data_IF_296636281283
#
_entry.id   IF_296636281283
#
_cell.length_a   1.000
_cell.length_b   1.000
_cell.length_c   1.000
_cell.angle_alpha   90.00
_cell.angle_beta   90.00
_cell.angle_gamma   90.00
#
_symmetry.space_group_name_H-M   'P 1'
#
loop_
_entity.id
_entity.type
_entity.pdbx_description
1 polymer ?
#
# COMPACT_ATOMS: atom_id res chain seq x y z
N UNK A 1 -5.06 7.23 2.00
CA UNK A 1 -4.49 6.40 2.59
C UNK A 1 -4.42 6.38 4.25
N UNK A 2 -3.88 7.57 4.52
CA UNK A 2 -3.08 7.55 6.10
C UNK A 2 -4.73 6.81 6.90
N UNK A 3 -5.81 7.33 7.00
CA UNK A 3 -7.62 7.10 7.21
C UNK A 3 -7.27 5.48 7.09
N UNK A 4 -7.20 4.80 5.59
CA UNK A 4 -7.04 3.40 5.77
C UNK A 4 -6.59 2.57 6.81
N UNK A 5 -5.10 3.52 6.85
CA UNK A 5 -4.39 2.56 7.96
C UNK A 5 -4.98 2.90 9.45
N UNK A 6 -5.34 4.20 9.93
CA UNK A 6 -5.69 4.40 11.03
C UNK A 6 -6.90 2.91 11.50
N UNK A 7 -7.64 3.32 10.45
CA UNK A 7 -9.10 2.14 10.92
C UNK A 7 -8.37 0.87 10.49
N UNK A 8 -7.54 0.85 10.16
CA UNK A 8 -6.78 -1.04 10.26
C UNK A 8 -6.51 -1.32 11.75
N UNK A 9 -5.43 -0.13 12.09
CA UNK A 9 -4.85 -0.17 13.09
C UNK A 9 -5.92 0.07 14.67
N UNK A 10 -7.18 0.25 14.50
CA UNK A 10 -8.52 0.10 15.31
C UNK A 10 -9.12 -0.95 15.05
N UNK A 11 -9.05 -1.46 13.97
CA UNK A 11 -10.29 -2.77 14.22
C UNK A 11 -9.04 -4.03 14.35
N UNK A 12 -7.78 -4.31 14.00
CA UNK A 12 -7.05 -5.16 14.43
C UNK A 12 -5.85 -5.08 15.78
N UNK A 13 -6.15 -3.44 16.96
CA UNK A 13 -5.61 -3.87 17.86
C UNK A 13 -4.09 -3.57 17.74
N UNK A 14 -3.33 -3.29 16.56
CA UNK A 14 -2.51 -3.28 16.28
C UNK A 14 -1.68 -2.07 15.77
N UNK A 15 -0.64 -1.63 16.21
CA UNK A 15 0.05 -0.30 15.99
C UNK A 15 0.94 -0.67 14.53
N UNK A 16 0.38 0.49 13.24
CA UNK A 16 0.79 -0.02 12.10
C UNK A 16 1.90 1.95 11.89
N UNK A 17 2.91 1.54 11.54
CA UNK A 17 4.06 2.52 10.83
C UNK A 17 4.39 2.50 9.82
N UNK A 18 4.28 3.50 8.78
CA UNK A 18 5.79 3.20 7.63
C UNK A 18 6.83 4.02 8.01
N UNK A 19 7.48 2.81 7.54
CA UNK A 19 9.27 3.17 7.15
C UNK A 19 9.57 2.82 6.54
N UNK A 20 11.23 3.64 6.61
CA UNK A 20 12.29 2.63 5.18
C UNK A 20 12.17 4.19 3.89
N UNK A 21 12.86 3.96 3.03
CA UNK A 21 12.81 4.76 2.03
C UNK A 21 12.40 4.77 1.23
N UNK A 22 11.64 4.96 -0.06
CA UNK A 22 11.07 4.71 -1.20
C UNK A 22 12.36 4.27 -2.06
N UNK A 23 12.81 3.13 -2.70
CA UNK A 23 13.80 2.58 -3.61
C UNK A 23 12.81 2.34 -4.94
N UNK A 24 13.34 3.26 -6.15
CA UNK A 24 13.12 2.90 -7.24
C UNK A 24 13.47 1.32 -7.62
N UNK A 25 12.27 0.74 -8.48
CA UNK A 25 12.38 -0.35 -9.37
C UNK A 25 13.95 -0.69 -9.35
N UNK A 26 14.85 -2.41 -9.62
CA UNK A 26 16.40 -2.12 -10.16
C UNK A 26 17.37 -1.25 -9.56
N UNK A 27 17.03 -0.43 -8.30
CA UNK A 27 18.03 -0.12 -7.26
C UNK A 27 18.06 -0.71 -5.90
N UNK A 28 19.48 -0.44 -5.56
CA UNK A 28 19.57 -0.86 -3.92
C UNK A 28 19.18 0.46 -3.03
N UNK A 29 18.82 -0.33 -1.67
CA UNK A 29 18.42 1.01 -0.80
C UNK A 29 19.79 1.65 -0.46
N UNK A 30 19.93 2.72 0.00
CA UNK A 30 21.49 3.03 0.11
C UNK A 30 21.94 2.77 1.63
N UNK A 31 22.85 2.34 2.06
CA UNK A 31 23.70 1.35 3.07
C UNK A 31 23.17 2.04 4.35
N UNK A 32 23.04 1.04 5.03
CA UNK A 32 22.42 0.96 6.73
C UNK A 32 20.65 1.64 6.33
N UNK A 33 20.22 1.87 5.00
CA UNK A 33 18.57 1.77 4.97
C UNK A 33 17.95 0.38 4.73
N UNK A 34 16.68 0.28 4.48
CA UNK A 34 15.67 -0.16 4.26
C UNK A 34 14.72 0.04 3.09
N UNK A 35 14.57 -0.54 2.42
CA UNK A 35 13.37 -0.10 1.33
C UNK A 35 12.18 0.07 2.72
N UNK A 36 11.36 0.79 1.78
CA UNK A 36 9.73 1.53 2.04
C UNK A 36 9.06 0.42 2.66
N UNK A 37 8.32 0.06 3.91
CA UNK A 37 7.83 -1.09 4.93
C UNK A 37 6.71 -0.58 5.41
N UNK A 38 5.92 -1.48 5.98
CA UNK A 38 5.12 -0.99 7.26
C UNK A 38 5.46 -2.24 7.92
N UNK A 39 5.40 -1.50 9.19
CA UNK A 39 5.97 -1.91 10.66
C UNK A 39 4.54 -2.38 11.20
N UNK A 40 4.07 -3.44 11.88
CA UNK A 40 3.06 -3.88 12.46
C UNK A 40 3.70 -4.42 13.94
N UNK A 41 3.37 -4.09 14.23
CA UNK A 41 3.65 -4.14 16.09
C UNK A 41 2.53 -4.28 16.82
N UNK A 42 2.04 -5.51 17.83
CA UNK A 42 1.39 -5.76 18.89
C UNK A 42 1.79 -6.70 19.86
N UNK A 43 1.20 -7.02 21.02
CA UNK A 43 1.14 -7.76 21.88
C UNK A 43 0.20 -9.19 21.63
N UNK A 44 -0.02 -9.27 20.75
CA UNK A 44 -1.16 -10.42 19.93
C UNK A 44 -0.85 -11.07 18.56
N UNK A 45 -0.44 -12.20 18.73
CA UNK A 45 -0.01 -12.53 17.31
C UNK A 45 -0.98 -12.81 16.45
N UNK A 46 -2.47 -12.62 16.70
CA UNK A 46 -3.51 -12.61 16.07
C UNK A 46 -3.72 -11.46 15.52
N UNK A 47 -3.70 -10.60 16.38
CA UNK A 47 -3.63 -8.98 15.97
C UNK A 47 -2.48 -8.87 14.77
N UNK A 48 -1.33 -9.24 14.89
CA UNK A 48 -0.20 -8.84 13.62
C UNK A 48 -1.12 -9.75 12.40
N UNK A 49 -1.90 -10.71 12.58
CA UNK A 49 -1.80 -11.58 11.44
C UNK A 49 -3.26 -10.88 10.42
N UNK A 50 -4.45 -10.47 11.72
CA UNK A 50 -5.35 -9.20 11.23
C UNK A 50 -4.80 -8.47 10.09
N UNK A 51 -4.42 -7.44 10.71
CA UNK A 51 -3.33 -6.07 10.03
C UNK A 51 -2.80 -6.58 8.75
N UNK A 52 -2.35 -8.05 8.85
CA UNK A 52 -1.59 -8.14 7.79
C UNK A 52 -2.28 -8.59 6.73
N UNK A 53 -3.38 -9.23 6.97
CA UNK A 53 -4.54 -9.53 6.18
C UNK A 53 -5.14 -8.56 5.46
N UNK A 54 -5.65 -7.21 5.63
CA UNK A 54 -6.21 -6.55 5.68
C UNK A 54 -5.59 -5.58 4.77
N UNK A 55 -4.26 -5.55 5.14
CA UNK A 55 -3.19 -4.44 4.60
C UNK A 55 -3.03 -4.83 3.15
N UNK A 56 -2.59 -5.86 3.35
CA UNK A 56 -2.53 -6.46 1.90
C UNK A 56 -3.33 -6.98 1.01
N UNK A 57 -5.09 -7.07 1.12
CA UNK A 57 -6.37 -7.08 0.88
C UNK A 57 -6.51 -4.99 0.73
N UNK A 58 -6.25 -4.54 1.16
CA UNK A 58 -6.88 -3.32 0.57
C UNK A 58 -5.42 -2.96 -0.15
N UNK A 59 -4.07 -3.04 0.10
CA UNK A 59 -3.36 -2.55 -1.19
C UNK A 59 -3.75 -3.63 -2.92
N UNK A 60 -4.17 -4.83 -2.74
CA UNK A 60 -4.18 -5.24 -4.14
C UNK A 60 -5.51 -4.89 -4.38
N UNK A 61 -6.36 -4.28 -3.92
CA UNK A 61 -7.92 -3.64 -4.17
C UNK A 61 -7.18 -2.30 -4.45
N UNK A 62 -6.42 -2.06 -4.44
CA UNK A 62 -5.81 -0.22 -4.77
C UNK A 62 -5.56 -0.39 -6.04
N UNK A 63 -4.31 -1.46 -5.81
CA UNK A 63 -3.80 -1.50 -7.19
C UNK A 63 -4.41 -1.93 -8.30
N UNK A 64 -5.66 -2.86 -8.32
CA UNK A 64 -6.25 -3.39 -8.89
C UNK A 64 -6.89 -2.05 -9.90
N UNK A 65 -7.38 -0.98 -8.83
CA UNK A 65 -8.49 -0.02 -9.39
C UNK A 65 -7.53 0.88 -10.01
N UNK A 66 -6.42 0.77 -9.85
CA UNK A 66 -5.33 1.87 -10.76
C UNK A 66 -5.21 1.12 -12.30
N UNK A 67 -5.27 -0.30 -12.43
CA UNK A 67 -4.92 -0.75 -13.42
C UNK A 67 -6.54 -0.28 -14.20
N UNK A 68 -7.46 -0.42 -14.09
CA UNK A 68 -8.91 0.18 -14.64
C UNK A 68 -8.53 1.34 -15.35
N UNK A 69 -8.05 2.06 -13.87
CA UNK A 69 -8.61 3.61 -13.70
C UNK A 69 -7.25 4.14 -15.15
N UNK A 70 -5.95 3.70 -15.46
CA UNK A 70 -4.98 3.50 -16.56
C UNK A 70 -5.91 3.21 -18.43
N UNK A 71 -6.36 2.21 -17.79
CA UNK A 71 -6.88 2.31 -18.97
C UNK A 71 -8.12 3.23 -19.93
N UNK A 72 -8.85 3.81 -18.99
CA UNK A 72 -9.86 4.84 -19.66
C UNK A 72 -9.09 5.67 -19.43
N UNK A 73 -8.13 6.32 -19.38
CA UNK A 73 -7.36 7.80 -19.78
C UNK A 73 -6.46 7.25 -21.14
N UNK A 74 -6.60 5.77 -21.52
CA UNK A 74 -6.07 5.81 -22.62
C UNK A 74 -6.76 6.04 -23.97
N UNK A 75 -7.84 5.35 -24.08
CA UNK A 75 -8.90 5.62 -24.38
C UNK A 75 -9.83 6.98 -25.06
N UNK A 76 -9.72 7.90 -24.00
CA UNK A 76 -10.24 8.99 -23.99
C UNK A 76 -9.68 9.69 -25.08
N UNK A 77 -8.47 9.74 -25.14
CA UNK A 77 -7.54 10.56 -25.75
C UNK A 77 -7.30 10.48 -27.53
N UNK A 78 -8.21 9.54 -28.03
CA UNK A 78 -8.29 9.18 -29.30
C UNK A 78 -9.41 9.65 -30.02
N UNK A 79 -10.07 10.62 -29.42
CA UNK A 79 -11.25 11.47 -30.03
C UNK A 79 -10.89 12.91 -30.63
N UNK A 80 -9.97 12.48 -32.10
CA UNK A 80 -9.87 13.97 -32.54
C UNK A 80 -10.86 13.98 -33.91
N UNK A 81 -11.80 15.11 -33.28
CA UNK A 81 -12.63 15.22 -34.62
C UNK A 81 -11.88 16.15 -35.59
N UNK A 82 -12.58 16.05 -36.74
CA UNK A 82 -12.07 16.45 -37.84
C UNK A 82 -13.13 17.45 -38.44
#
# INVERSE_FOLDING_TARGET
>A
MYEALAQISEYSEAGITVRGTYVPPGKNPPEGERKLYLAIESSQELAVAKAKSEITRLIKEELLKLQTSAHHVINKARYKVI
#
